data_IF_964362809608
#
_entry.id   IF_964362809608
#
_cell.length_a   1.000
_cell.length_b   1.000
_cell.length_c   1.000
_cell.angle_alpha   90.00
_cell.angle_beta   90.00
_cell.angle_gamma   90.00
#
_symmetry.space_group_name_H-M   'P 1'
#
loop_
_entity.id
_entity.type
_entity.pdbx_description
1 polymer ?
#
# COMPACT_ATOMS: atom_id res chain seq x y z
N UNK A 1 -13.43 -0.05 12.40
CA UNK A 1 -11.84 0.64 12.93
C UNK A 1 -10.91 1.08 12.05
N UNK A 2 -10.16 2.18 12.27
CA UNK A 2 -9.16 2.94 11.99
C UNK A 2 -7.97 1.84 11.64
N UNK A 3 -7.08 2.14 10.74
CA UNK A 3 -5.60 1.52 10.48
C UNK A 3 -4.67 2.60 11.36
N UNK A 4 -3.52 1.94 11.59
CA UNK A 4 -3.01 3.45 11.97
C UNK A 4 -1.54 2.92 11.10
N UNK A 5 -0.63 4.06 11.13
CA UNK A 5 0.78 3.71 10.35
C UNK A 5 1.68 3.42 10.99
N UNK A 6 2.71 2.95 10.88
CA UNK A 6 4.30 2.80 11.54
C UNK A 6 5.00 2.65 10.99
N UNK A 7 6.32 3.07 10.86
CA UNK A 7 7.35 2.63 9.82
C UNK A 7 8.58 2.90 11.09
N UNK A 8 9.91 2.58 10.34
CA UNK A 8 10.81 2.30 11.38
C UNK A 8 11.58 3.91 10.62
N UNK A 9 12.16 4.13 12.20
CA UNK A 9 12.19 5.57 12.41
C UNK A 9 14.35 5.66 11.34
N UNK A 10 14.61 5.03 11.41
CA UNK A 10 15.89 5.27 10.00
C UNK A 10 16.78 3.94 10.08
N UNK A 11 17.38 4.05 9.37
CA UNK A 11 18.46 2.66 8.95
C UNK A 11 18.86 1.34 9.58
N UNK A 12 19.62 2.85 10.79
CA UNK A 12 20.28 1.75 11.80
C UNK A 12 19.56 1.25 12.82
N UNK A 13 18.08 1.60 13.15
CA UNK A 13 17.39 1.33 14.34
C UNK A 13 16.30 0.20 13.62
N UNK A 14 15.94 -0.27 14.79
CA UNK A 14 14.77 -1.48 15.08
C UNK A 14 13.67 -0.81 15.51
N UNK A 15 13.49 -0.21 15.90
CA UNK A 15 12.80 1.10 16.58
C UNK A 15 11.72 1.66 15.34
N UNK A 16 10.36 0.94 15.63
CA UNK A 16 8.79 1.37 14.82
C UNK A 16 8.08 2.36 15.46
N UNK A 17 7.84 3.99 14.59
CA UNK A 17 6.89 4.72 15.50
C UNK A 17 6.03 5.03 14.49
N UNK A 18 4.73 5.48 15.32
CA UNK A 18 3.90 6.09 14.22
C UNK A 18 4.14 6.87 13.14
N UNK A 19 3.44 7.09 12.12
CA UNK A 19 3.63 8.19 11.07
C UNK A 19 2.81 9.37 11.54
N UNK A 20 3.25 10.36 11.72
CA UNK A 20 2.18 11.51 11.67
C UNK A 20 2.57 13.01 11.32
N UNK A 21 1.21 13.36 11.14
CA UNK A 21 1.26 14.26 10.52
C UNK A 21 2.42 15.95 10.55
N UNK A 22 3.12 16.15 9.43
CA UNK A 22 3.54 16.97 10.29
C UNK A 22 2.99 18.62 10.46
N UNK A 23 1.73 18.69 10.33
CA UNK A 23 1.39 20.23 10.86
C UNK A 23 0.48 19.95 12.08
N UNK A 24 -0.04 18.69 11.91
CA UNK A 24 -0.69 18.47 13.45
C UNK A 24 -0.32 17.93 13.91
N UNK A 25 0.78 16.96 14.14
CA UNK A 25 1.50 16.16 14.76
C UNK A 25 0.36 14.77 15.77
N UNK A 26 -0.97 14.82 14.87
CA UNK A 26 -1.12 13.50 15.17
C UNK A 26 -0.87 12.45 14.46
N UNK A 27 -1.28 11.24 14.99
CA UNK A 27 -1.32 10.00 13.95
C UNK A 27 -1.62 9.69 12.75
N UNK A 28 -1.67 9.59 11.92
CA UNK A 28 -2.09 9.04 10.47
C UNK A 28 -3.06 7.71 10.61
N UNK A 29 -4.16 8.03 10.52
CA UNK A 29 -4.94 6.75 10.37
C UNK A 29 -5.98 6.97 9.03
N UNK A 30 -6.61 5.59 8.71
CA UNK A 30 -7.45 5.68 7.73
C UNK A 30 -8.40 4.65 7.80
N UNK A 31 -9.29 4.73 7.57
CA UNK A 31 -10.61 3.40 7.60
C UNK A 31 -10.17 2.46 6.04
N UNK A 32 -9.76 3.02 5.16
CA UNK A 32 -9.03 1.91 4.20
C UNK A 32 -7.34 1.77 3.96
N UNK A 33 -7.11 0.63 4.38
CA UNK A 33 -5.53 0.71 3.37
C UNK A 33 -5.45 -0.34 2.12
N UNK A 34 -4.44 -0.08 1.26
CA UNK A 34 -4.97 -0.51 -0.18
C UNK A 34 -3.05 -1.02 -0.09
N UNK A 35 -2.81 -2.16 -0.02
CA UNK A 35 -1.13 -2.53 -0.77
C UNK A 35 -0.99 -2.64 -2.23
N UNK A 36 -0.62 -2.02 -3.04
CA UNK A 36 -0.89 -2.33 -4.70
C UNK A 36 0.98 -3.11 -5.49
N UNK A 37 0.78 -4.05 -5.55
CA UNK A 37 2.10 -4.47 -6.25
C UNK A 37 2.03 -4.33 -7.55
N UNK A 38 2.98 -3.27 -7.65
CA UNK A 38 2.82 -3.06 -8.84
C UNK A 38 4.28 -2.73 -9.29
N UNK A 39 4.73 -2.87 -10.83
CA UNK A 39 6.40 -3.31 -11.04
C UNK A 39 7.74 -1.57 -10.87
N UNK A 40 8.46 -2.33 -10.11
CA UNK A 40 8.97 -0.87 -10.06
C UNK A 40 10.86 -1.31 -10.99
N UNK A 41 10.85 -0.48 -11.78
CA UNK A 41 12.08 -0.71 -12.14
C UNK A 41 12.93 0.45 -12.45
N UNK A 42 14.74 -0.04 -12.33
CA UNK A 42 15.55 1.20 -11.78
C UNK A 42 15.49 2.09 -13.44
N UNK A 43 15.71 3.48 -13.54
CA UNK A 43 15.98 4.26 -14.23
C UNK A 43 17.42 4.56 -13.94
N UNK A 44 17.89 4.45 -12.90
CA UNK A 44 19.11 4.63 -12.87
C UNK A 44 19.90 4.17 -11.61
N UNK A 45 21.31 3.49 -11.34
CA UNK A 45 21.21 2.75 -10.16
C UNK A 45 21.87 3.79 -9.25
N UNK A 46 22.94 4.96 -9.78
CA UNK A 46 23.88 5.83 -9.07
C UNK A 46 23.64 7.86 -9.71
N UNK A 47 23.26 8.36 -9.27
CA UNK A 47 21.85 8.03 -7.72
C UNK A 47 20.77 7.20 -7.85
N UNK A 48 19.85 6.53 -7.13
CA UNK A 48 19.43 5.42 -7.12
C UNK A 48 17.59 5.96 -7.91
N UNK A 49 17.06 5.61 -8.92
CA UNK A 49 16.22 6.46 -9.53
C UNK A 49 15.24 4.86 -9.97
N UNK A 50 13.94 5.21 -9.53
CA UNK A 50 12.72 4.18 -9.64
C UNK A 50 12.21 4.49 -10.05
N UNK A 51 11.20 3.73 -11.36
CA UNK A 51 10.05 4.09 -11.80
C UNK A 51 8.70 3.09 -11.51
N UNK A 52 7.78 3.69 -11.18
CA UNK A 52 6.47 2.72 -10.13
C UNK A 52 5.79 2.80 -11.50
N UNK A 53 5.55 1.58 -12.57
CA UNK A 53 4.74 1.70 -13.35
C UNK A 53 3.15 0.80 -13.05
N UNK A 54 2.60 2.23 -12.32
CA UNK A 54 1.27 1.84 -11.75
C UNK A 54 0.50 2.31 -13.15
N UNK A 55 0.54 1.28 -14.55
CA UNK A 55 -0.70 1.17 -15.68
C UNK A 55 -0.76 -0.49 -15.82
N UNK A 56 -1.87 -0.70 -16.46
CA UNK A 56 -2.41 -1.89 -16.69
C UNK A 56 -2.90 -2.28 -15.49
N UNK A 57 -2.46 -3.69 -14.74
CA UNK A 57 -3.50 -4.67 -13.87
C UNK A 57 -1.96 -5.04 -13.18
N UNK A 58 -2.63 -4.77 -11.74
CA UNK A 58 -1.80 -6.11 -10.80
C UNK A 58 -2.83 -6.38 -9.81
N UNK A 59 -2.10 -7.16 -8.86
CA UNK A 59 -2.78 -7.55 -7.73
C UNK A 59 -2.36 -6.97 -6.82
N UNK A 60 -3.57 -6.96 -5.75
CA UNK A 60 -3.53 -5.67 -4.34
C UNK A 60 -4.26 -6.46 -3.58
N UNK A 61 -3.97 -6.05 -2.25
CA UNK A 61 -4.95 -7.13 -1.16
C UNK A 61 -4.87 -5.65 -0.26
N UNK A 62 -6.45 -5.53 -0.16
CA UNK A 62 -7.72 -4.38 0.41
C UNK A 62 -7.59 -4.69 2.16
N UNK A 63 -7.37 -3.79 3.04
CA UNK A 63 -7.74 -4.00 4.02
C UNK A 63 -9.05 -3.05 4.84
N UNK A 64 -9.95 -3.06 5.17
CA UNK A 64 -11.36 -2.87 5.68
C UNK A 64 -11.50 -3.25 6.89
N UNK A 65 -12.32 -2.57 7.91
CA UNK A 65 -13.13 -3.54 9.57
C UNK A 65 -12.26 -4.85 9.62
N UNK A 66 -10.72 -5.20 9.71
CA UNK A 66 -10.07 -5.91 10.62
C UNK A 66 -9.83 -7.24 9.07
N UNK A 67 -10.49 -6.75 8.18
CA UNK A 67 -10.24 -8.32 7.00
C UNK A 67 -9.33 -7.87 5.76
N UNK A 68 -8.81 -9.07 5.18
CA UNK A 68 -8.28 -8.72 4.12
C UNK A 68 -9.11 -9.40 3.19
N UNK A 69 -8.70 -8.26 1.73
CA UNK A 69 -9.63 -9.07 0.33
C UNK A 69 -8.35 -9.09 -0.60
N UNK A 70 -8.55 -9.61 -1.28
CA UNK A 70 -7.71 -9.94 -2.56
C UNK A 70 -8.13 -9.41 -3.74
N UNK A 71 -7.85 -8.34 -4.34
CA UNK A 71 -8.31 -7.71 -5.38
C UNK A 71 -7.41 -7.58 -6.58
N UNK A 72 -7.40 -6.58 -7.25
CA UNK A 72 -6.61 -5.90 -8.36
C UNK A 72 -6.69 -5.08 -8.99
N UNK A 73 -5.55 -4.12 -8.98
CA UNK A 73 -5.61 -2.98 -9.75
C UNK A 73 -5.79 -2.34 -10.91
N UNK A 74 -6.30 -1.97 -11.39
CA UNK A 74 -6.55 -1.67 -12.85
C UNK A 74 -6.19 -0.09 -12.98
N UNK A 75 -5.79 0.43 -14.12
CA UNK A 75 -5.80 1.38 -14.92
C UNK A 75 -5.39 1.48 -16.46
N UNK A 76 -5.77 1.07 -17.05
CA UNK A 76 -5.65 0.75 -18.72
C UNK A 76 -5.08 1.42 -19.14
N UNK A 77 -5.19 3.04 -19.17
CA UNK A 77 -4.18 4.34 -19.35
C UNK A 77 -3.50 4.96 -18.50
N UNK A 78 -2.33 5.38 -18.80
CA UNK A 78 -1.44 6.67 -18.00
C UNK A 78 -2.44 7.51 -17.76
N UNK A 79 -3.22 8.09 -18.44
CA UNK A 79 -4.25 9.55 -17.94
C UNK A 79 -5.54 8.80 -17.36
N UNK A 80 -5.83 7.49 -17.22
CA UNK A 80 -6.76 6.97 -16.59
C UNK A 80 -7.05 6.55 -15.12
N UNK A 81 -8.41 6.56 -14.40
CA UNK A 81 -7.67 6.67 -13.35
C UNK A 81 -7.89 4.97 -12.58
N UNK A 82 -7.41 5.21 -11.40
CA UNK A 82 -7.33 3.77 -11.09
C UNK A 82 -8.27 3.30 -10.20
N UNK A 83 -8.52 1.89 -10.70
CA UNK A 83 -9.79 1.41 -9.82
C UNK A 83 -9.52 0.10 -9.07
N UNK A 84 -10.45 -0.89 -8.65
CA UNK A 84 -9.59 -2.10 -7.92
C UNK A 84 -11.01 -3.14 -8.37
N UNK A 85 -11.09 -4.38 -8.54
CA UNK A 85 -12.05 -5.05 -9.09
C UNK A 85 -11.58 -6.30 -8.22
N UNK A 86 -12.75 -6.94 -7.17
CA UNK A 86 -12.73 -8.10 -6.53
C UNK A 86 -12.47 -9.49 -7.90
N UNK A 87 -12.27 -10.43 -6.99
CA UNK A 87 -12.10 -11.48 -8.13
C UNK A 87 -12.93 -12.11 -8.97
N UNK A 88 -14.84 -11.69 -8.88
CA UNK A 88 -15.69 -11.77 -9.69
C UNK A 88 -15.69 -10.61 -10.68
N UNK A 89 -14.96 -9.65 -10.76
CA UNK A 89 -14.88 -8.38 -11.51
C UNK A 89 -16.16 -7.58 -11.07
N UNK A 90 -16.63 -7.68 -9.76
CA UNK A 90 -17.47 -6.52 -9.25
C UNK A 90 -16.34 -5.53 -8.39
N UNK A 91 -16.94 -4.30 -8.71
CA UNK A 91 -16.22 -3.15 -8.06
C UNK A 91 -16.14 -3.47 -6.16
N UNK A 92 -14.82 -3.16 -6.12
CA UNK A 92 -14.48 -3.39 -4.36
C UNK A 92 -15.05 -2.06 -3.51
N UNK A 93 -15.38 -2.57 -2.93
CA UNK A 93 -16.26 -1.60 -2.30
C UNK A 93 -15.33 -0.78 -0.99
N UNK A 94 -15.30 0.49 -1.06
CA UNK A 94 -14.65 1.22 0.07
C UNK A 94 -15.66 1.38 1.47
N UNK A 95 -15.38 1.15 2.27
CA UNK A 95 -15.79 1.84 3.22
C UNK A 95 -15.21 3.64 3.57
N UNK A 96 -16.63 4.28 3.88
CA UNK A 96 -16.61 5.41 4.24
C UNK A 96 -15.52 6.24 4.54
N UNK A 97 -14.68 6.83 4.65
CA UNK A 97 -13.31 7.60 4.91
C UNK A 97 -12.42 7.72 3.92
N UNK A 98 -11.43 8.16 4.91
CA UNK A 98 -9.72 7.95 4.28
C UNK A 98 -9.57 6.34 3.95
N UNK A 99 -8.31 6.86 2.65
CA UNK A 99 -7.74 5.26 2.41
C UNK A 99 -6.24 5.69 1.98
N UNK A 100 -5.71 5.21 2.44
CA UNK A 100 -4.23 5.10 2.63
C UNK A 100 -3.51 4.05 1.13
N UNK A 101 -3.04 4.44 0.36
CA UNK A 101 -2.69 3.84 -0.79
C UNK A 101 -1.10 3.51 -0.24
N UNK A 102 -0.43 2.09 -0.21
CA UNK A 102 1.16 1.64 -0.18
C UNK A 102 1.43 1.15 -1.75
N UNK A 103 1.91 1.80 -2.45
CA UNK A 103 2.57 0.86 -3.71
C UNK A 103 4.03 0.22 -3.25
N UNK A 104 3.67 -1.21 -3.66
CA UNK A 104 5.02 -1.95 -3.37
C UNK A 104 5.27 -2.66 -4.40
N UNK A 105 6.71 -2.97 -3.98
CA UNK A 105 7.24 -3.87 -5.14
C UNK A 105 6.68 -5.42 -5.58
N UNK A 106 6.10 -6.10 -6.34
CA UNK A 106 5.81 -7.18 -6.59
C UNK A 106 6.20 -8.36 -5.97
N UNK A 107 7.56 -8.37 -5.48
CA UNK A 107 7.98 -9.22 -4.95
C UNK A 107 7.46 -8.77 -3.36
N UNK A 108 7.32 -7.87 -3.09
CA UNK A 108 7.17 -7.15 -1.66
C UNK A 108 5.96 -8.09 -0.58
N UNK A 109 6.13 -8.33 0.54
CA UNK A 109 5.17 -9.21 0.99
C UNK A 109 4.44 -8.25 2.22
N UNK A 110 3.06 -8.71 2.41
CA UNK A 110 2.05 -7.77 3.34
C UNK A 110 1.60 -9.16 4.27
N UNK A 111 1.72 -9.00 5.41
CA UNK A 111 1.41 -10.53 6.64
C UNK A 111 0.64 -9.97 7.95
N UNK A 112 -0.22 -11.15 8.07
CA UNK A 112 -0.99 -10.46 9.69
C UNK A 112 -0.08 -11.34 10.63
N UNK A 113 1.20 -11.65 11.66
CA UNK A 113 1.71 -11.84 12.04
C UNK A 113 0.84 -12.72 13.43
N UNK A 114 0.40 -11.51 13.87
CA UNK A 114 -0.85 -11.21 15.08
C UNK A 114 -2.00 -10.37 14.33
N UNK A 115 -2.76 -10.88 14.94
CA UNK A 115 -4.01 -10.16 14.89
C UNK A 115 -4.02 -9.14 15.29
N UNK A 116 -4.55 -8.04 13.89
CA UNK A 116 -4.64 -6.69 13.99
C UNK A 116 -3.41 -5.92 13.65
N UNK A 117 -2.42 -6.10 13.21
CA UNK A 117 -0.82 -5.79 13.08
C UNK A 117 -0.55 -6.56 11.56
N UNK A 118 -0.23 -5.76 10.87
CA UNK A 118 0.39 -6.17 9.61
C UNK A 118 1.52 -5.66 9.69
N UNK A 119 2.35 -6.17 8.82
CA UNK A 119 3.63 -5.89 8.30
C UNK A 119 4.29 -5.94 7.05
N UNK A 120 4.26 -4.95 6.33
CA UNK A 120 4.87 -4.91 5.18
C UNK A 120 6.53 -4.94 4.73
N UNK A 121 6.50 -6.16 4.31
CA UNK A 121 8.13 -6.08 3.65
C UNK A 121 8.39 -5.41 1.98
N UNK A 122 8.78 -4.38 2.22
CA UNK A 122 9.29 -3.76 0.90
C UNK A 122 10.03 -4.48 0.34
N UNK A 123 10.12 -4.63 -1.39
CA UNK A 123 11.21 -5.28 -1.80
C UNK A 123 11.14 -4.58 -3.47
N UNK A 124 12.51 -4.48 -3.83
CA UNK A 124 12.60 -4.16 -5.00
C UNK A 124 13.23 -4.89 -5.73
N UNK A 125 13.03 -5.33 -7.09
CA UNK A 125 13.35 -5.77 -8.48
C UNK A 125 15.06 -5.97 -7.90
#
# INVERSE_FOLDING_TARGET
>A
GLYRRFQESGFDTAEVVALTDRLTGEPIDSANLLFLKDPHAYYALTPEIVDIQLYGEGDALALRDGKAYDVRWIRPYPEGVLYLSLPDGAAYPFKPGTTWFELVGTSSSVMQEVQGYWTVTFDLP
#
